data_IF_939552817915
#
_entry.id   IF_939552817915
#
_cell.length_a   1.000
_cell.length_b   1.000
_cell.length_c   1.000
_cell.angle_alpha   90.00
_cell.angle_beta   90.00
_cell.angle_gamma   90.00
#
_symmetry.space_group_name_H-M   'P 1'
#
loop_
_entity.id
_entity.type
_entity.pdbx_description
1 polymer ?
#
# COMPACT_ATOMS: atom_id res chain seq x y z
N UNK A 1 -12.95 -5.46 -13.95
CA UNK A 1 -12.33 -6.55 -14.96
C UNK A 1 -11.42 -5.46 -15.83
N UNK A 2 -11.29 -4.64 -16.01
CA UNK A 2 -9.85 -3.64 -15.98
C UNK A 2 -8.62 -4.15 -15.26
N UNK A 3 -8.56 -3.80 -14.01
CA UNK A 3 -7.76 -4.06 -13.12
C UNK A 3 -7.07 -5.40 -12.56
N UNK A 4 -7.88 -6.75 -13.08
CA UNK A 4 -7.58 -8.04 -13.34
C UNK A 4 -6.64 -7.89 -14.79
N UNK A 5 -7.29 -7.65 -15.77
CA UNK A 5 -6.53 -7.89 -16.91
C UNK A 5 -5.27 -7.05 -17.11
N UNK A 6 -5.36 -5.73 -16.80
CA UNK A 6 -3.67 -5.27 -16.16
C UNK A 6 -3.27 -5.74 -15.18
N UNK A 7 -3.24 -6.37 -14.38
CA UNK A 7 -2.75 -6.70 -13.27
C UNK A 7 -2.32 -5.39 -12.18
N UNK A 8 -3.28 -5.18 -11.65
CA UNK A 8 -3.58 -3.80 -10.94
C UNK A 8 -3.76 -4.14 -10.01
N UNK A 9 -3.45 -4.07 -8.68
CA UNK A 9 -3.48 -4.23 -7.32
C UNK A 9 -4.28 -2.98 -6.63
N UNK A 10 -5.21 -2.43 -5.77
CA UNK A 10 -5.56 -0.96 -5.84
C UNK A 10 -5.91 -1.44 -3.65
N UNK A 11 -5.50 -0.69 -3.10
CA UNK A 11 -4.94 0.04 -1.75
C UNK A 11 -6.15 1.29 -1.60
N UNK A 12 -7.45 1.53 -0.80
CA UNK A 12 -7.89 2.30 -0.92
C UNK A 12 -7.87 3.45 -0.03
N UNK A 13 -7.59 4.44 0.61
CA UNK A 13 -7.47 4.99 1.71
C UNK A 13 -8.52 4.56 3.04
N UNK A 14 -9.55 4.35 2.67
CA UNK A 14 -10.90 3.94 3.45
C UNK A 14 -11.50 2.79 2.73
N UNK A 15 -11.96 1.93 3.90
CA UNK A 15 -12.68 0.83 3.33
C UNK A 15 -11.57 -0.67 2.25
N UNK A 16 -12.01 -1.15 1.49
CA UNK A 16 -11.59 -2.38 1.33
C UNK A 16 -11.61 -3.46 1.24
N UNK A 17 -12.65 -3.73 2.62
CA UNK A 17 -12.67 -5.06 3.05
C UNK A 17 -14.08 -5.09 3.36
N UNK A 18 -14.63 -6.36 3.75
CA UNK A 18 -16.04 -6.70 4.73
C UNK A 18 -15.87 -6.31 5.83
N UNK A 19 -16.49 -5.74 6.19
CA UNK A 19 -15.99 -5.91 7.92
C UNK A 19 -17.27 -6.54 9.28
N UNK A 20 -17.92 -6.87 8.72
CA UNK A 20 -18.58 -8.32 9.42
C UNK A 20 -17.86 -9.98 8.94
N UNK A 21 -16.99 -10.18 7.83
CA UNK A 21 -15.96 -11.20 7.64
C UNK A 21 -14.91 -11.19 8.42
N UNK A 22 -14.74 -12.19 9.05
CA UNK A 22 -13.02 -12.18 9.29
C UNK A 22 -11.90 -12.03 8.31
N UNK A 23 -10.45 -11.47 8.87
CA UNK A 23 -9.49 -11.40 8.05
C UNK A 23 -9.20 -12.77 6.87
N UNK A 24 -9.80 -14.09 7.61
CA UNK A 24 -9.59 -14.79 6.25
C UNK A 24 -10.39 -15.27 5.19
N UNK A 25 -11.70 -14.70 6.21
CA UNK A 25 -13.04 -14.91 4.91
C UNK A 25 -12.64 -14.05 3.99
N UNK A 26 -12.42 -12.47 4.45
CA UNK A 26 -12.23 -11.67 3.34
C UNK A 26 -11.31 -12.06 2.76
N UNK A 27 -10.14 -12.44 2.60
CA UNK A 27 -9.23 -13.15 1.47
C UNK A 27 -9.62 -14.12 0.80
N UNK A 28 -10.66 -14.98 1.41
CA UNK A 28 -11.47 -16.44 0.63
C UNK A 28 -11.91 -15.65 -0.08
N UNK A 29 -12.74 -14.38 -0.05
CA UNK A 29 -14.31 -14.43 -0.39
C UNK A 29 -13.57 -13.48 -2.04
N UNK A 30 -12.19 -12.73 -1.91
CA UNK A 30 -11.52 -11.77 -3.05
C UNK A 30 -10.91 -13.22 -3.95
N UNK A 31 -10.09 -14.25 -3.23
CA UNK A 31 -9.31 -14.99 -3.72
C UNK A 31 -9.85 -15.60 -4.76
N UNK A 32 -11.44 -15.84 -3.97
CA UNK A 32 -12.33 -16.60 -4.94
C UNK A 32 -12.88 -16.14 -6.47
N UNK A 33 -12.66 -14.92 -6.55
CA UNK A 33 -13.14 -14.27 -7.65
C UNK A 33 -11.68 -14.09 -8.42
N UNK A 34 -10.38 -13.81 -7.85
CA UNK A 34 -9.04 -13.82 -8.64
C UNK A 34 -8.70 -15.28 -8.91
N UNK A 35 -8.37 -15.70 -7.95
CA UNK A 35 -7.54 -17.76 -7.96
C UNK A 35 -8.67 -18.48 -8.50
N UNK A 36 -9.29 -19.07 -9.61
CA UNK A 36 -9.82 -20.17 -9.90
C UNK A 36 -9.22 -21.57 -9.11
N UNK A 37 -8.27 -21.97 -9.08
CA UNK A 37 -7.27 -22.97 -8.50
C UNK A 37 -7.35 -23.08 -7.47
N UNK A 38 -8.42 -24.05 -6.53
CA UNK A 38 -8.18 -23.77 -4.96
C UNK A 38 -7.14 -24.09 -4.21
N UNK A 39 -6.36 -24.83 -4.40
CA UNK A 39 -4.78 -25.40 -4.00
C UNK A 39 -3.87 -24.22 -4.11
N UNK A 40 -4.24 -23.56 -5.17
CA UNK A 40 -2.98 -22.25 -5.27
C UNK A 40 -4.07 -20.82 -4.82
N UNK A 41 -5.09 -21.28 -4.52
CA UNK A 41 -5.34 -20.13 -3.91
C UNK A 41 -5.47 -20.58 -2.21
N UNK A 42 -5.29 -21.22 -2.00
CA UNK A 42 -5.29 -21.69 -0.27
C UNK A 42 -3.75 -21.35 -0.06
N UNK A 43 -2.33 -21.57 -0.78
CA UNK A 43 -1.44 -21.54 -0.58
C UNK A 43 -0.88 -20.07 -0.60
N UNK A 44 -1.65 -19.34 -1.21
CA UNK A 44 -1.25 -17.89 -1.63
C UNK A 44 -2.02 -17.39 -0.66
N UNK A 45 -3.25 -17.60 -0.01
CA UNK A 45 -3.89 -16.98 1.16
C UNK A 45 -2.86 -17.70 2.25
N UNK A 46 -2.52 -18.31 2.81
CA UNK A 46 -1.76 -18.54 3.94
C UNK A 46 -0.47 -17.93 3.86
N UNK A 47 0.71 -17.78 2.61
CA UNK A 47 1.56 -16.85 2.55
C UNK A 47 1.45 -15.47 2.70
N UNK A 48 0.42 -14.73 2.01
CA UNK A 48 0.29 -13.92 2.88
C UNK A 48 0.09 -13.61 4.21
N UNK A 49 -0.62 -14.22 4.53
CA UNK A 49 -0.82 -14.34 6.28
C UNK A 49 0.19 -14.15 6.91
N UNK A 50 0.93 -15.60 6.33
CA UNK A 50 1.92 -15.52 6.87
C UNK A 50 3.09 -14.25 6.79
N UNK A 51 3.38 -13.83 5.51
CA UNK A 51 4.78 -12.98 5.57
C UNK A 51 3.81 -11.17 6.20
N UNK A 52 2.57 -11.20 6.51
CA UNK A 52 2.36 -9.97 6.98
C UNK A 52 2.41 -10.05 8.59
N UNK A 53 2.42 -11.50 8.95
CA UNK A 53 2.21 -11.55 10.34
C UNK A 53 0.75 -11.35 10.77
N UNK A 54 -0.24 -12.01 10.39
CA UNK A 54 -2.09 -11.78 10.81
C UNK A 54 -1.80 -13.24 10.98
N UNK A 55 -1.29 -14.16 11.13
CA UNK A 55 -2.19 -15.65 12.30
C UNK A 55 -2.37 -15.69 12.83
N UNK A 56 -2.23 -15.09 14.09
CA UNK A 56 -2.97 -14.66 15.40
C UNK A 56 -4.38 -13.79 15.07
N UNK A 57 -4.79 -13.06 14.01
CA UNK A 57 -5.78 -12.50 14.04
C UNK A 57 -6.79 -12.93 12.68
N UNK A 58 -6.45 -14.00 11.82
CA UNK A 58 -7.14 -14.37 10.76
C UNK A 58 -8.69 -15.06 10.92
N UNK A 59 -8.96 -14.97 12.30
CA UNK A 59 -10.63 -15.48 12.67
C UNK A 59 -10.77 -14.49 13.18
N UNK A 60 -10.36 -13.26 13.15
CA UNK A 60 -10.85 -11.92 14.12
C UNK A 60 -11.91 -11.33 12.94
N UNK A 61 -12.84 -11.22 13.28
CA UNK A 61 -13.78 -10.21 12.01
C UNK A 61 -12.88 -8.72 11.77
N UNK A 62 -13.16 -8.00 10.39
CA UNK A 62 -12.31 -7.29 10.38
C UNK A 62 -12.75 -5.65 11.05
N UNK A 63 -13.59 -5.64 11.34
CA UNK A 63 -14.11 -4.61 12.37
C UNK A 63 -13.61 -4.43 13.46
N UNK A 64 -13.01 -5.41 14.11
CA UNK A 64 -12.06 -5.67 15.72
C UNK A 64 -10.61 -5.27 15.43
N UNK A 65 -10.40 -5.69 13.86
CA UNK A 65 -8.72 -5.18 13.68
C UNK A 65 -8.43 -3.92 14.19
N UNK A 66 -6.91 -3.90 14.80
CA UNK A 66 -6.54 -2.55 14.74
C UNK A 66 -6.34 -1.74 13.36
N UNK A 67 -6.11 -0.79 13.37
CA UNK A 67 -5.84 0.10 11.57
C UNK A 67 -4.70 -0.15 10.83
N UNK A 68 -3.68 -0.67 11.42
CA UNK A 68 -2.47 -1.22 11.18
C UNK A 68 -3.04 -2.61 10.66
N UNK A 69 -3.63 -3.67 11.22
CA UNK A 69 -4.30 -4.97 10.93
C UNK A 69 -5.02 -4.93 9.52
N UNK A 70 -5.96 -4.05 9.62
CA UNK A 70 -6.83 -3.24 8.98
C UNK A 70 -6.22 -2.88 7.62
N UNK A 71 -4.90 -2.56 7.12
CA UNK A 71 -4.20 -1.96 6.35
C UNK A 71 -3.77 -3.36 5.74
N UNK A 72 -2.85 -3.99 6.79
CA UNK A 72 -2.47 -5.32 6.36
C UNK A 72 -3.08 -6.02 5.58
N UNK A 73 -4.27 -6.38 6.02
CA UNK A 73 -5.24 -7.25 5.10
C UNK A 73 -5.98 -6.69 3.73
N UNK A 74 -6.27 -5.39 4.10
CA UNK A 74 -6.44 -4.54 2.42
C UNK A 74 -5.05 -5.01 1.29
N UNK A 75 -3.86 -4.77 1.56
CA UNK A 75 -2.80 -4.72 0.63
C UNK A 75 -2.65 -6.50 0.81
N UNK A 76 -2.91 -7.29 1.55
CA UNK A 76 -2.60 -8.54 1.14
C UNK A 76 -3.99 -8.81 0.06
N UNK A 77 -5.03 -8.46 0.20
CA UNK A 77 -6.18 -8.75 -0.82
C UNK A 77 -5.73 -8.01 -2.04
N UNK A 78 -5.13 -6.44 -2.33
CA UNK A 78 -4.41 -6.28 -3.30
C UNK A 78 -3.78 -7.19 -4.21
N UNK A 79 -2.95 -8.06 -3.26
CA UNK A 79 -1.67 -8.71 -3.55
C UNK A 79 -1.72 -10.11 -4.09
N UNK A 80 -3.23 -10.69 -3.89
CA UNK A 80 -3.57 -12.26 -4.09
C UNK A 80 -3.76 -12.07 -6.04
N UNK A 81 -3.50 -11.38 -6.41
CA UNK A 81 -3.60 -10.98 -8.14
C UNK A 81 -2.31 -10.85 -8.84
N UNK A 82 -1.13 -11.28 -7.97
CA UNK A 82 -0.08 -10.93 -8.23
C UNK A 82 0.01 -9.85 -9.03
N UNK A 83 -0.33 -8.50 -8.62
CA UNK A 83 -0.12 -7.16 -9.72
C UNK A 83 1.24 -7.12 -10.06
N UNK A 84 1.41 -6.71 -11.03
CA UNK A 84 2.26 -5.46 -11.77
C UNK A 84 2.17 -4.20 -11.68
N UNK A 85 1.27 -3.87 -11.20
CA UNK A 85 1.26 -1.97 -10.27
C UNK A 85 0.43 -2.10 -9.20
N UNK A 86 1.15 -1.64 -8.31
CA UNK A 86 0.34 -1.63 -6.41
C UNK A 86 -0.10 0.25 -6.78
N UNK A 87 -1.19 0.37 -6.64
CA UNK A 87 -1.65 1.57 -6.26
C UNK A 87 -2.16 1.87 -5.30
N UNK A 88 -1.35 2.73 -4.00
CA UNK A 88 -1.67 2.51 -2.44
C UNK A 88 -2.35 4.00 -2.36
N UNK A 89 -3.29 4.18 -2.00
CA UNK A 89 -4.00 5.96 -2.02
C UNK A 89 -4.04 6.03 -0.37
N UNK A 90 -3.33 7.12 0.49
CA UNK A 90 -3.29 7.50 1.54
C UNK A 90 -3.14 6.36 2.86
N UNK A 91 -2.02 5.31 2.31
CA UNK A 91 -1.96 4.26 3.02
C UNK A 91 -1.54 4.87 4.54
N UNK A 92 -0.75 5.88 4.58
CA UNK A 92 -0.16 6.62 5.75
C UNK A 92 -1.28 6.89 7.23
N UNK A 93 -2.54 7.00 6.52
CA UNK A 93 -3.74 7.95 6.64
C UNK A 93 -4.09 7.48 8.29
N UNK A 94 -4.26 8.22 9.52
CA UNK A 94 -4.64 7.69 10.80
C UNK A 94 -3.87 6.50 11.43
N UNK A 95 -2.53 6.48 11.35
CA UNK A 95 -2.23 5.60 11.53
C UNK A 95 -0.66 6.14 12.56
N UNK A 96 -0.73 5.59 13.67
CA UNK A 96 0.77 5.44 14.53
C UNK A 96 1.78 5.56 14.12
N UNK A 97 2.82 6.11 14.31
CA UNK A 97 4.06 6.24 13.79
C UNK A 97 5.20 4.61 13.81
N UNK A 98 4.41 3.92 14.62
CA UNK A 98 5.12 2.28 14.56
C UNK A 98 4.39 2.06 13.48
N UNK A 99 3.20 1.96 13.28
CA UNK A 99 2.11 1.72 12.42
C UNK A 99 2.97 2.04 10.83
N UNK A 100 3.30 2.95 10.57
CA UNK A 100 3.62 3.88 9.54
C UNK A 100 4.96 3.32 9.00
N UNK A 101 6.07 3.12 9.96
CA UNK A 101 7.02 2.28 9.77
C UNK A 101 7.16 0.90 9.68
N UNK A 102 6.11 -0.25 9.99
CA UNK A 102 6.23 -1.20 9.69
C UNK A 102 5.37 -1.15 8.31
N UNK A 103 4.81 -0.27 7.53
CA UNK A 103 4.13 -0.31 6.55
C UNK A 103 5.37 0.16 5.39
N UNK A 104 6.19 0.97 5.55
CA UNK A 104 7.52 1.18 4.96
C UNK A 104 7.98 -0.03 4.28
N UNK A 105 8.35 -0.72 5.63
CA UNK A 105 9.28 -1.76 5.55
C UNK A 105 8.41 -3.29 4.25
N UNK A 106 7.10 -3.02 5.00
CA UNK A 106 6.63 -4.02 3.88
C UNK A 106 6.71 -3.68 2.85
N UNK A 107 6.49 -2.39 2.05
CA UNK A 107 6.44 -2.07 0.24
C UNK A 107 7.77 -2.07 0.13
N UNK A 108 8.93 -1.77 0.63
CA UNK A 108 10.05 -1.82 0.60
C UNK A 108 10.53 -3.05 0.19
N UNK A 109 10.45 -3.93 1.25
CA UNK A 109 10.36 -5.43 1.18
C UNK A 109 9.64 -6.46 -0.17
N UNK A 110 8.54 -5.78 -0.26
CA UNK A 110 7.84 -6.20 -1.91
C UNK A 110 8.18 -6.10 -3.03
N UNK A 111 8.78 -4.31 -3.22
CA UNK A 111 9.68 -4.75 -4.38
C UNK A 111 11.22 -5.01 -4.22
N UNK A 112 11.83 -5.46 -3.38
CA UNK A 112 13.46 -6.26 -3.44
C UNK A 112 12.78 -7.48 -3.81
N UNK A 113 11.56 -8.03 -3.09
CA UNK A 113 11.39 -9.61 -3.59
C UNK A 113 10.80 -9.67 -4.92
N UNK A 114 9.95 -8.55 -5.44
CA UNK A 114 9.65 -8.67 -6.88
C UNK A 114 10.06 -7.45 -7.46
N UNK A 115 11.16 -7.29 -7.86
CA UNK A 115 11.73 -5.93 -9.18
C UNK A 115 10.79 -5.80 -9.94
N UNK A 116 10.01 -6.25 -10.34
CA UNK A 116 8.95 -6.29 -11.41
C UNK A 116 7.27 -5.08 -10.82
N UNK A 117 7.44 -5.39 -9.44
CA UNK A 117 6.12 -4.40 -9.29
C UNK A 117 6.52 -3.15 -9.41
N UNK A 118 5.66 -2.41 -9.98
CA UNK A 118 5.49 -0.80 -9.64
C UNK A 118 4.35 -0.52 -8.14
N UNK A 119 5.19 -0.12 -7.64
CA UNK A 119 4.21 0.74 -6.46
C UNK A 119 4.29 2.24 -6.74
N UNK A 120 2.97 2.73 -7.11
CA UNK A 120 2.39 4.11 -6.90
C UNK A 120 1.58 4.20 -5.63
N UNK A 121 2.29 5.01 -5.24
CA UNK A 121 1.81 5.90 -3.67
C UNK A 121 1.16 7.20 -4.08
N UNK A 122 0.31 7.70 -3.31
CA UNK A 122 -0.44 9.15 -3.12
C UNK A 122 -0.35 9.18 -1.75
N UNK A 123 0.66 10.33 -1.63
CA UNK A 123 0.33 10.71 0.01
C UNK A 123 0.92 12.24 -0.09
N UNK A 124 0.17 12.92 0.92
CA UNK A 124 0.07 14.79 1.55
C UNK A 124 1.60 14.02 2.45
N UNK A 125 1.93 12.70 3.54
CA UNK A 125 2.69 12.86 4.17
C UNK A 125 4.46 13.26 3.77
N UNK A 126 4.43 13.89 3.37
CA UNK A 126 5.91 14.22 2.07
C UNK A 126 7.10 13.13 2.96
N UNK A 127 7.35 13.66 3.68
CA UNK A 127 8.59 13.13 5.13
C UNK A 127 8.60 11.68 5.00
N UNK A 128 7.18 11.04 5.03
CA UNK A 128 7.36 9.44 5.09
C UNK A 128 7.13 8.93 4.11
N UNK A 129 6.08 9.11 2.50
CA UNK A 129 6.70 9.21 1.43
C UNK A 129 8.31 9.17 0.83
N UNK A 130 9.10 10.48 0.92
CA UNK A 130 9.96 10.31 0.39
C UNK A 130 11.25 9.35 0.92
N UNK A 131 11.34 8.77 2.30
CA UNK A 131 11.77 7.88 2.21
C UNK A 131 12.15 6.59 1.88
N UNK A 132 11.28 6.61 1.20
CA UNK A 132 10.41 4.84 0.84
C UNK A 132 10.98 5.13 -0.75
N UNK A 133 10.72 6.04 -1.90
CA UNK A 133 10.42 6.22 -2.94
C UNK A 133 11.88 6.32 -3.77
N UNK A 134 11.70 6.00 -4.96
CA UNK A 134 13.07 6.32 -5.85
C UNK A 134 12.99 7.21 -6.36
N UNK A 135 11.57 7.50 -6.87
CA UNK A 135 11.10 8.96 -8.07
C UNK A 135 9.85 9.43 -7.06
N UNK A 136 9.60 10.24 -7.09
CA UNK A 136 8.39 11.28 -6.44
C UNK A 136 8.04 12.54 -7.90
N UNK A 137 6.62 12.67 -7.95
CA UNK A 137 6.15 13.86 -8.83
C UNK A 137 5.26 14.39 -7.45
N UNK A 138 5.40 15.96 -7.64
CA UNK A 138 4.51 17.22 -6.62
C UNK A 138 3.15 17.51 -7.67
N UNK A 139 2.47 17.16 -7.19
CA UNK A 139 1.49 18.09 -7.86
C UNK A 139 0.74 19.16 -7.10
N UNK A 140 0.56 19.85 -7.85
CA UNK A 140 0.21 21.48 -7.47
C UNK A 140 -1.12 22.12 -8.36
N UNK A 141 -2.09 22.79 -8.18
CA UNK A 141 -3.31 23.16 -8.50
C UNK A 141 -3.14 22.62 -10.64
N UNK A 142 -3.42 21.06 -10.26
CA UNK A 142 -3.36 20.03 -11.75
C UNK A 142 -2.46 19.86 -12.45
N UNK A 143 -1.34 20.39 -11.74
CA UNK A 143 -0.15 20.45 -12.60
C UNK A 143 1.00 19.69 -12.07
N UNK A 144 1.78 19.06 -12.63
CA UNK A 144 2.99 18.69 -11.81
C UNK A 144 4.43 20.12 -12.44
N UNK A 145 4.40 20.29 -10.55
CA UNK A 145 5.19 21.31 -10.56
C UNK A 145 6.64 20.60 -10.22
N UNK A 146 6.63 19.77 -9.69
CA UNK A 146 8.31 19.03 -9.62
C UNK A 146 8.31 17.82 -9.81
N UNK A 147 9.47 16.99 -10.18
CA UNK A 147 9.71 15.80 -10.58
C UNK A 147 10.64 15.23 -10.24
N UNK A 148 11.37 13.97 -10.02
CA UNK A 148 12.39 13.50 -9.49
C UNK A 148 12.94 12.46 -8.42
N UNK A 149 13.90 12.62 -7.83
CA UNK A 149 14.78 11.76 -7.11
C UNK A 149 14.20 12.20 -5.64
N UNK A 150 14.33 11.64 -4.07
CA UNK A 150 13.96 12.50 -3.37
C UNK A 150 15.08 13.74 -2.88
N UNK A 151 16.19 13.63 -3.28
CA UNK A 151 17.10 14.20 -2.69
C UNK A 151 16.98 15.17 -3.28
N UNK A 152 16.87 15.21 -5.20
CA UNK A 152 16.75 16.64 -5.96
C UNK A 152 14.77 17.43 -5.62
N UNK A 153 13.89 16.41 -5.19
CA UNK A 153 12.79 17.54 -5.11
C UNK A 153 13.02 18.25 -3.51
N UNK A 154 14.19 17.60 -2.49
CA UNK A 154 14.01 18.42 -1.01
C UNK A 154 14.58 20.01 -1.71
N UNK A 155 15.58 19.68 -2.89
CA UNK A 155 16.59 21.23 -3.40
C UNK A 155 15.73 21.79 -4.00
N UNK A 156 15.02 21.07 -4.83
CA UNK A 156 14.41 21.80 -6.12
C UNK A 156 13.30 23.39 -5.40
N UNK A 157 13.30 24.58 -5.67
CA UNK A 157 13.19 25.92 -5.48
C UNK A 157 11.44 26.06 -5.70
N UNK A 158 10.92 25.02 -6.43
CA UNK A 158 9.41 25.38 -6.94
C UNK A 158 9.00 24.07 -5.59
N UNK A 159 9.48 23.28 -5.68
CA UNK A 159 8.89 22.38 -4.37
C UNK A 159 9.20 22.86 -3.09
N UNK A 160 9.87 23.78 -2.64
CA UNK A 160 9.98 23.91 -1.70
C UNK A 160 8.51 25.58 -1.44
N UNK A 161 8.90 26.19 -2.21
CA UNK A 161 8.04 27.80 -2.08
C UNK A 161 6.42 26.92 -2.20
N UNK A 162 5.67 26.15 -3.12
CA UNK A 162 4.79 25.39 -3.29
C UNK A 162 4.48 24.67 -2.33
N UNK A 163 5.29 23.70 -2.34
CA UNK A 163 4.67 22.66 -1.24
C UNK A 163 5.36 22.02 -0.08
N UNK A 164 6.66 22.14 -0.36
CA UNK A 164 6.97 21.48 1.62
C UNK A 164 7.39 23.08 2.34
N UNK A 165 7.28 24.02 1.69
CA UNK A 165 7.67 25.32 3.07
C UNK A 165 8.87 25.48 3.56
N UNK A 166 9.00 25.16 4.83
CA UNK A 166 9.74 25.62 5.81
C UNK A 166 10.25 24.29 6.27
N UNK A 167 9.35 22.50 5.84
CA UNK A 167 9.24 21.85 5.98
C UNK A 167 10.84 20.87 6.08
N UNK A 168 11.61 21.32 5.45
CA UNK A 168 13.03 20.99 5.35
C UNK A 168 14.13 21.41 5.45
N UNK A 169 13.88 22.70 6.30
CA UNK A 169 14.95 23.32 7.14
C UNK A 169 15.24 23.30 7.67
N UNK A 170 16.42 22.60 8.42
CA UNK A 170 17.49 22.45 9.44
C UNK A 170 18.24 23.52 9.67
#
# INVERSE_FOLDING_TARGET
LRARKFKIGYVPQYGGYFHDLTLLENLKAVGEIIIKDQRKRQEKIASLISKFALDNVQEIKAKFLSGGQRRKLVICMALLGDPKILLCDEIFAALDVLTIHMLKEILVNLQNENPKICIIICEHQARELLSIVDRALILSNCKIIAEGSPNNLIKDEKAKSQYFGDFFKN
#
